data_IF_324311894893
#
_entry.id   IF_324311894893
#
_cell.length_a   1.000
_cell.length_b   1.000
_cell.length_c   1.000
_cell.angle_alpha   90.00
_cell.angle_beta   90.00
_cell.angle_gamma   90.00
#
_symmetry.space_group_name_H-M   'P 1'
#
loop_
_entity.id
_entity.type
_entity.pdbx_description
1 polymer ?
#
# COMPACT_ATOMS: atom_id res chain seq x y z
N UNK A 1 67.28 13.27 3.48
CA UNK A 1 66.94 11.96 4.80
C UNK A 1 65.40 11.98 4.83
N UNK A 2 64.86 10.51 4.45
CA UNK A 2 63.46 9.88 4.87
C UNK A 2 62.49 10.75 4.39
N UNK A 3 61.80 9.73 3.42
CA UNK A 3 60.40 9.69 3.02
C UNK A 3 60.20 9.55 4.76
N UNK A 4 58.39 9.44 4.34
CA UNK A 4 57.19 8.38 4.36
C UNK A 4 55.85 8.75 3.45
N UNK A 5 55.39 8.25 3.05
CA UNK A 5 54.20 8.34 2.49
C UNK A 5 53.07 7.46 3.58
N UNK A 6 51.78 7.66 4.24
CA UNK A 6 51.38 7.15 4.86
C UNK A 6 49.59 7.43 4.59
N UNK A 7 48.76 7.28 3.87
CA UNK A 7 47.18 6.78 3.82
C UNK A 7 46.82 6.76 5.14
N UNK A 8 45.82 7.10 5.66
CA UNK A 8 44.56 6.62 6.25
C UNK A 8 43.22 6.97 6.46
N UNK A 9 42.36 6.49 5.88
CA UNK A 9 41.25 5.96 5.84
C UNK A 9 40.46 6.66 6.30
N UNK A 10 39.46 7.31 5.51
CA UNK A 10 38.22 7.62 6.34
C UNK A 10 37.91 6.93 7.11
N UNK A 11 37.74 7.21 8.87
CA UNK A 11 37.00 5.94 9.70
C UNK A 11 35.71 6.66 9.83
N UNK A 12 35.25 5.05 9.21
CA UNK A 12 33.87 4.58 9.18
C UNK A 12 33.30 5.04 10.66
N UNK A 13 32.52 5.88 10.71
CA UNK A 13 31.38 6.12 12.31
C UNK A 13 31.16 5.18 12.61
N UNK A 14 31.43 4.12 13.44
CA UNK A 14 30.90 3.18 14.14
C UNK A 14 31.34 2.89 15.32
N UNK A 15 30.63 4.07 16.52
CA UNK A 15 30.24 3.20 17.63
C UNK A 15 29.66 4.79 17.91
N UNK A 16 28.52 4.83 18.60
CA UNK A 16 27.66 5.32 19.71
C UNK A 16 27.38 4.20 20.49
N UNK A 17 28.05 4.44 21.69
CA UNK A 17 28.61 3.50 23.25
C UNK A 17 26.93 3.07 23.63
N UNK A 18 27.07 2.26 24.05
CA UNK A 18 25.83 1.86 25.11
C UNK A 18 25.04 2.23 25.94
N UNK A 19 23.84 3.45 25.55
CA UNK A 19 23.54 4.25 26.31
C UNK A 19 22.43 3.58 27.04
N UNK A 20 22.49 4.13 28.48
CA UNK A 20 21.70 3.59 29.85
C UNK A 20 20.36 3.04 29.60
N UNK A 21 19.99 3.08 30.67
CA UNK A 21 18.29 2.46 31.01
C UNK A 21 17.16 3.54 30.23
N UNK A 22 17.37 4.86 30.17
CA UNK A 22 16.72 5.93 29.25
C UNK A 22 16.46 5.62 27.99
N UNK A 23 17.62 5.15 27.06
CA UNK A 23 17.84 5.09 26.01
C UNK A 23 16.53 3.79 25.43
N UNK A 24 16.36 2.66 25.75
CA UNK A 24 15.59 1.56 25.84
C UNK A 24 14.34 2.61 25.36
N UNK A 25 13.62 3.89 26.18
CA UNK A 25 12.83 4.22 25.98
C UNK A 25 12.39 4.86 24.81
N UNK A 26 13.58 5.46 24.28
CA UNK A 26 13.96 6.07 22.95
C UNK A 26 13.44 5.96 21.92
N UNK A 27 13.78 4.28 21.59
CA UNK A 27 13.67 3.94 20.31
C UNK A 27 13.14 1.95 20.27
N UNK A 28 11.99 1.94 20.07
CA UNK A 28 10.89 0.92 20.53
C UNK A 28 10.77 0.62 19.00
N UNK A 29 11.41 -0.34 18.51
CA UNK A 29 10.83 -1.27 17.56
C UNK A 29 9.50 -1.64 17.87
N UNK A 30 8.73 -1.39 16.33
CA UNK A 30 7.32 -2.21 16.73
C UNK A 30 7.21 -3.30 16.78
N UNK A 31 6.36 -3.97 18.01
CA UNK A 31 5.98 -5.29 17.84
C UNK A 31 4.92 -5.64 16.96
N UNK A 32 4.92 -7.00 16.33
CA UNK A 32 4.24 -7.60 15.31
C UNK A 32 2.54 -6.73 15.15
N UNK A 33 2.01 -6.90 16.65
CA UNK A 33 1.09 -6.30 16.80
C UNK A 33 0.25 -4.84 16.49
N UNK A 34 1.67 -4.15 17.21
CA UNK A 34 1.65 -2.48 16.91
C UNK A 34 2.06 -1.90 15.85
N UNK A 35 3.03 -2.60 15.13
CA UNK A 35 2.78 -2.62 13.64
C UNK A 35 1.54 -2.74 12.83
N UNK A 36 0.33 -3.72 13.03
CA UNK A 36 -0.53 -3.20 12.31
C UNK A 36 -1.37 -2.57 13.01
N UNK A 37 -1.55 -2.11 14.01
CA UNK A 37 -2.16 -0.71 14.34
C UNK A 37 -1.18 0.66 14.06
N UNK A 38 -0.19 1.19 13.51
CA UNK A 38 0.00 1.45 12.86
C UNK A 38 -0.18 2.12 11.65
N UNK A 39 -0.08 0.87 10.78
CA UNK A 39 -0.73 1.18 9.29
C UNK A 39 -2.07 1.58 9.46
N UNK A 40 -3.02 0.88 10.37
CA UNK A 40 -4.52 1.14 10.59
C UNK A 40 -4.55 2.47 10.34
N UNK A 41 -3.79 3.42 11.76
CA UNK A 41 -4.10 4.96 12.07
C UNK A 41 -3.24 5.54 10.70
N UNK A 42 -2.26 5.00 9.89
CA UNK A 42 -1.52 5.78 9.21
C UNK A 42 -2.72 5.74 7.61
N UNK A 43 -3.11 5.13 7.70
CA UNK A 43 -4.23 4.56 6.85
C UNK A 43 -5.24 5.67 7.04
N UNK A 44 -6.51 5.30 7.91
CA UNK A 44 -6.81 6.51 8.73
C UNK A 44 -6.63 8.30 8.42
N UNK A 45 -5.40 8.42 8.85
CA UNK A 45 -4.55 9.93 8.38
C UNK A 45 -4.87 9.50 7.20
N UNK A 46 -4.40 8.85 6.09
CA UNK A 46 -4.38 9.81 4.69
C UNK A 46 -5.77 9.29 4.02
N UNK A 47 -7.05 8.89 4.62
CA UNK A 47 -8.20 8.88 3.66
C UNK A 47 -8.79 10.25 4.82
N UNK A 48 -8.20 10.55 5.65
CA UNK A 48 -9.26 11.58 6.38
C UNK A 48 -8.26 13.18 6.38
N UNK A 49 -7.13 13.08 5.72
CA UNK A 49 -6.12 13.95 4.84
C UNK A 49 -6.31 14.33 3.56
N UNK A 50 -7.37 13.45 2.84
CA UNK A 50 -7.19 13.05 1.56
C UNK A 50 -6.21 12.91 0.49
N UNK A 51 -5.17 12.54 1.33
CA UNK A 51 -3.61 12.15 0.31
C UNK A 51 -3.71 10.99 -0.40
N UNK A 52 -3.18 11.24 -1.44
CA UNK A 52 -3.11 10.18 -2.37
C UNK A 52 -1.88 9.32 -1.93
N UNK A 53 -2.64 7.80 -1.40
CA UNK A 53 -1.56 6.33 -0.98
C UNK A 53 -0.01 6.69 -1.52
N UNK A 54 0.60 7.44 -2.52
CA UNK A 54 1.97 7.50 -3.19
C UNK A 54 2.46 8.34 -1.94
N UNK A 55 2.10 8.86 -1.01
CA UNK A 55 2.59 9.69 -0.11
C UNK A 55 3.75 9.17 0.43
N UNK A 56 3.52 8.19 0.93
CA UNK A 56 3.95 6.59 1.93
C UNK A 56 5.56 6.80 1.64
N UNK A 57 5.88 6.23 0.07
CA UNK A 57 6.53 6.51 -0.40
C UNK A 57 7.59 7.59 -0.95
N UNK A 58 7.08 8.98 -0.66
CA UNK A 58 8.00 10.22 -0.88
C UNK A 58 9.19 9.56 -0.03
N UNK A 59 10.40 10.36 -0.51
CA UNK A 59 11.55 10.84 0.60
C UNK A 59 11.09 11.43 1.86
N UNK A 60 10.61 12.80 1.40
CA UNK A 60 10.02 13.43 2.58
C UNK A 60 9.59 12.51 3.62
N UNK A 61 8.92 11.96 3.34
CA UNK A 61 7.74 11.16 4.20
C UNK A 61 8.61 10.59 4.88
N UNK A 62 9.75 9.77 4.25
CA UNK A 62 10.78 8.51 4.88
C UNK A 62 11.55 9.14 6.27
N UNK A 63 11.60 10.92 5.90
CA UNK A 63 12.95 11.54 6.14
C UNK A 63 12.04 12.06 7.76
N UNK A 64 10.45 12.69 7.78
CA UNK A 64 9.81 12.95 8.81
C UNK A 64 9.42 11.95 9.35
N UNK A 65 9.70 10.14 9.50
CA UNK A 65 8.98 9.55 10.22
C UNK A 65 10.71 8.74 11.06
N UNK A 66 11.38 9.25 9.99
CA UNK A 66 12.74 8.65 10.31
C UNK A 66 13.52 9.50 11.73
N UNK A 67 12.72 10.67 11.85
CA UNK A 67 12.90 11.97 12.66
C UNK A 67 12.22 11.69 13.61
N UNK A 68 10.73 11.70 13.78
CA UNK A 68 9.82 11.16 14.89
C UNK A 68 10.62 9.38 15.44
N UNK A 69 10.78 8.51 14.60
CA UNK A 69 11.38 7.41 15.01
C UNK A 69 12.53 6.89 14.86
N UNK A 70 13.51 6.62 14.85
CA UNK A 70 14.70 5.34 14.29
C UNK A 70 14.30 4.41 13.08
N UNK A 71 13.61 3.55 14.40
CA UNK A 71 13.12 2.40 13.43
C UNK A 71 11.53 2.34 12.57
N UNK A 72 10.99 3.25 13.10
CA UNK A 72 10.47 2.78 12.10
C UNK A 72 10.01 3.65 10.63
N UNK A 73 9.90 2.09 9.71
CA UNK A 73 9.94 1.77 8.63
C UNK A 73 8.36 2.08 7.80
N UNK A 74 8.10 3.22 7.35
CA UNK A 74 6.63 3.58 6.60
C UNK A 74 6.81 2.00 5.87
N UNK A 75 5.13 1.31 5.76
CA UNK A 75 4.89 0.70 4.67
C UNK A 75 4.94 1.42 3.67
N UNK A 76 5.63 0.40 2.57
CA UNK A 76 5.13 0.22 0.97
C UNK A 76 3.81 1.12 0.61
N UNK A 77 3.00 2.08 -0.39
CA UNK A 77 1.92 1.60 -1.08
C UNK A 77 1.42 0.30 -1.00
N UNK A 78 2.18 -0.53 -1.61
CA UNK A 78 1.01 -1.22 -2.27
C UNK A 78 0.91 -2.61 -0.92
N UNK A 79 1.95 -2.32 0.45
CA UNK A 79 1.39 -2.82 1.29
C UNK A 79 0.23 -2.58 2.31
N UNK A 80 0.09 -1.20 1.99
CA UNK A 80 -0.92 -0.10 2.96
C UNK A 80 -2.63 -0.52 2.37
N UNK A 81 -1.93 -0.33 0.65
CA UNK A 81 -3.50 -0.95 -0.29
C UNK A 81 -3.53 -2.32 -0.22
N UNK A 82 -2.65 -3.23 -0.43
CA UNK A 82 -3.21 -4.82 -0.42
C UNK A 82 -3.50 -5.35 0.86
N UNK A 83 -2.74 -5.11 2.27
CA UNK A 83 -2.94 -5.89 3.18
C UNK A 83 -4.35 -5.29 4.22
N UNK A 84 -4.25 -4.17 4.60
CA UNK A 84 -4.77 -3.33 5.64
C UNK A 84 -6.34 -2.75 5.08
N UNK A 85 -6.24 -2.39 3.45
CA UNK A 85 -6.92 -1.95 2.66
C UNK A 85 -8.24 -3.17 2.77
N UNK A 86 -7.61 -4.19 2.03
CA UNK A 86 -8.39 -5.43 1.40
C UNK A 86 -8.99 -6.10 3.18
N UNK A 87 -8.07 -6.35 3.89
CA UNK A 87 -8.98 -6.53 5.25
C UNK A 87 -9.89 -5.25 5.69
N UNK A 88 -9.90 -4.31 5.89
CA UNK A 88 -11.05 -3.42 5.98
C UNK A 88 -12.33 -3.43 4.84
N UNK A 89 -11.87 -3.65 3.71
CA UNK A 89 -12.55 -3.39 2.66
C UNK A 89 -13.31 -4.75 2.85
N UNK A 90 -13.03 -5.96 3.20
CA UNK A 90 -13.67 -7.47 2.96
C UNK A 90 -14.86 -7.10 3.57
N UNK A 91 -15.47 -6.79 4.59
CA UNK A 91 -16.15 -6.81 5.77
C UNK A 91 -17.32 -6.08 4.75
N UNK A 92 -16.70 -4.64 4.01
CA UNK A 92 -17.75 -3.96 3.28
C UNK A 92 -18.32 -4.60 1.86
N UNK A 93 -17.17 -5.23 1.27
CA UNK A 93 -17.27 -5.85 0.00
C UNK A 93 -18.83 -7.39 -0.01
N UNK A 94 -18.92 -7.91 1.58
CA UNK A 94 -19.33 -9.05 1.81
C UNK A 94 -20.71 -7.97 1.55
N UNK A 95 -20.96 -7.00 2.83
CA UNK A 95 -22.05 -6.51 2.56
C UNK A 95 -22.77 -5.71 1.61
N UNK A 96 -21.92 -5.19 0.51
CA UNK A 96 -22.70 -5.04 -0.53
C UNK A 96 -22.79 -6.38 -1.51
N UNK A 97 -22.35 -7.34 -1.52
CA UNK A 97 -22.56 -8.21 -2.46
C UNK A 97 -23.74 -8.70 -2.09
N UNK A 98 -24.29 -8.78 -0.51
CA UNK A 98 -25.91 -9.35 -0.15
C UNK A 98 -26.81 -8.15 -0.84
N UNK A 99 -26.58 -6.77 -0.73
CA UNK A 99 -27.32 -5.91 -1.25
C UNK A 99 -27.23 -5.58 -2.48
N UNK A 100 -26.74 -6.44 -3.35
CA UNK A 100 -26.34 -6.42 -5.06
C UNK A 100 -27.49 -7.79 -4.87
N UNK A 101 -27.89 -8.73 -3.92
CA UNK A 101 -29.24 -9.66 -4.54
C UNK A 101 -30.56 -9.62 -4.21
N UNK A 102 -30.51 -8.39 -3.23
CA UNK A 102 -31.63 -7.83 -2.96
C UNK A 102 -31.97 -6.42 -3.84
N UNK A 103 -31.67 -5.91 -4.19
CA UNK A 103 -31.53 -4.91 -4.63
C UNK A 103 -32.12 -4.72 -5.94
N UNK A 104 -33.27 -3.57 -6.30
CA UNK A 104 -33.72 -3.85 -7.64
C UNK A 104 -33.43 -2.86 -8.52
N UNK A 105 -31.83 -2.90 -8.64
CA UNK A 105 -31.15 -1.77 -9.83
C UNK A 105 -31.12 -0.43 -10.12
N UNK A 106 -30.49 0.05 -8.32
CA UNK A 106 -29.85 1.25 -8.38
C UNK A 106 -28.12 1.31 -8.60
N UNK A 107 -27.64 1.81 -9.47
CA UNK A 107 -26.11 1.88 -9.83
C UNK A 107 -25.24 1.59 -8.04
N UNK A 108 -24.45 0.73 -8.53
CA UNK A 108 -23.41 0.23 -6.60
C UNK A 108 -22.47 0.02 -7.20
N UNK A 109 -21.77 1.10 -6.62
CA UNK A 109 -19.53 0.80 -7.03
C UNK A 109 -19.19 -0.48 -6.51
N UNK A 110 -19.07 -0.89 -6.87
CA UNK A 110 -18.52 -2.74 -6.57
C UNK A 110 -16.91 -3.16 -7.01
N UNK A 111 -16.20 -2.62 -5.55
CA UNK A 111 -14.43 -3.39 -6.08
C UNK A 111 -13.58 -2.58 -7.01
N UNK A 112 -12.69 -1.43 -6.14
CA UNK A 112 -11.68 -1.16 -7.39
C UNK A 112 -10.72 -1.65 -6.87
N UNK A 113 -9.82 -1.82 -8.26
CA UNK A 113 -9.01 -2.90 -8.02
C UNK A 113 -7.50 -2.27 -8.76
N UNK A 114 -6.55 -2.10 -8.20
CA UNK A 114 -5.48 -1.36 -9.26
C UNK A 114 -4.89 -2.28 -9.89
N UNK A 115 -4.61 -2.11 -11.12
CA UNK A 115 -3.90 -2.67 -11.98
C UNK A 115 -2.88 -2.14 -12.99
N UNK A 116 -2.15 -1.33 -12.24
CA UNK A 116 -1.04 -0.08 -12.44
C UNK A 116 0.33 -1.25 -12.79
N UNK A 117 0.59 -2.07 -11.92
CA UNK A 117 1.90 -3.38 -12.47
C UNK A 117 1.34 -4.40 -13.67
N UNK A 118 -0.18 -4.43 -13.71
CA UNK A 118 -0.65 -5.24 -14.75
C UNK A 118 -0.98 -5.17 -16.17
N UNK A 119 -0.73 -3.79 -16.30
CA UNK A 119 -1.60 -2.80 -17.62
C UNK A 119 -0.21 -2.75 -18.36
N UNK A 120 0.51 -3.92 -18.68
CA UNK A 120 1.29 -3.94 -19.45
C UNK A 120 1.20 -4.93 -20.21
N UNK A 121 0.37 -5.86 -19.97
CA UNK A 121 -0.35 -6.48 -21.17
C UNK A 121 -1.93 -6.47 -20.87
N UNK A 122 -2.89 -6.60 -22.41
CA UNK A 122 -4.04 -6.55 -22.50
C UNK A 122 -4.57 -8.47 -21.42
N UNK A 123 -3.71 -9.16 -21.33
CA UNK A 123 -3.83 -10.75 -21.29
C UNK A 123 -4.03 -10.58 -19.97
N UNK A 124 -3.22 -9.53 -18.93
CA UNK A 124 -3.38 -9.18 -17.45
C UNK A 124 -4.89 -8.76 -17.06
N UNK A 125 -5.18 -8.11 -17.79
CA UNK A 125 -6.31 -7.22 -17.80
C UNK A 125 -7.57 -8.35 -18.03
N UNK A 126 -7.59 -8.80 -19.16
CA UNK A 126 -8.14 -9.97 -19.53
C UNK A 126 -8.66 -11.03 -18.09
N UNK A 127 -7.76 -11.44 -17.85
CA UNK A 127 -7.81 -12.93 -16.64
C UNK A 127 -8.26 -12.51 -15.28
N UNK A 128 -7.76 -11.13 -15.00
CA UNK A 128 -8.59 -9.96 -13.63
C UNK A 128 -10.15 -9.99 -14.05
N UNK A 129 -10.44 -9.45 -15.28
CA UNK A 129 -12.28 -9.49 -15.13
C UNK A 129 -13.07 -11.23 -14.98
N UNK A 130 -12.06 -11.97 -15.91
CA UNK A 130 -12.37 -13.31 -15.54
C UNK A 130 -12.34 -13.56 -14.21
N UNK A 131 -11.48 -13.57 -13.22
CA UNK A 131 -11.69 -13.61 -11.85
C UNK A 131 -12.74 -12.85 -11.28
N UNK A 132 -13.18 -12.00 -11.52
CA UNK A 132 -14.16 -10.67 -10.88
C UNK A 132 -15.45 -11.87 -11.72
N UNK A 133 -15.71 -12.03 -12.79
CA UNK A 133 -16.73 -12.53 -13.02
C UNK A 133 -17.47 -13.70 -12.48
N UNK A 134 -16.43 -14.37 -12.45
CA UNK A 134 -16.26 -16.32 -11.82
C UNK A 134 -16.41 -15.53 -9.94
N UNK A 135 -16.02 -14.60 -9.38
CA UNK A 135 -16.92 -14.01 -8.26
C UNK A 135 -17.92 -14.24 -8.04
N UNK A 136 -18.49 -13.21 -9.02
CA UNK A 136 -19.84 -12.48 -9.29
C UNK A 136 -21.08 -14.13 -9.48
N UNK A 137 -20.37 -14.78 -10.31
CA UNK A 137 -20.83 -16.40 -10.95
C UNK A 137 -21.26 -17.54 -9.66
N UNK A 138 -20.10 -17.10 -8.68
CA UNK A 138 -20.08 -18.20 -7.35
C UNK A 138 -20.90 -17.82 -6.23
N UNK A 139 -21.41 -16.29 -6.46
CA UNK A 139 -22.46 -15.58 -5.57
C UNK A 139 -23.53 -15.76 -6.13
N UNK A 140 -23.78 -16.87 -7.14
CA UNK A 140 -25.26 -16.26 -7.74
C UNK A 140 -25.83 -14.67 -8.18
N UNK A 141 -24.72 -13.93 -8.42
CA UNK A 141 -25.09 -13.08 -9.33
C UNK A 141 -24.84 -13.04 -10.50
N UNK A 142 -25.76 -12.55 -11.55
CA UNK A 142 -25.74 -12.91 -12.90
C UNK A 142 -25.62 -11.56 -13.88
N UNK A 143 -24.45 -12.08 -14.26
CA UNK A 143 -24.16 -10.31 -15.29
C UNK A 143 -24.38 -10.69 -16.84
N UNK A 144 -25.54 -9.48 -16.57
CA UNK A 144 -26.10 -9.60 -17.81
C UNK A 144 -25.78 -8.73 -19.62
N UNK A 145 -24.81 -7.60 -18.89
CA UNK A 145 -24.04 -6.88 -19.63
C UNK A 145 -22.73 -6.03 -19.27
N UNK A 146 -21.64 -6.11 -19.87
CA UNK A 146 -20.38 -5.21 -19.51
C UNK A 146 -20.55 -4.25 -20.14
N UNK A 147 -20.58 -3.02 -19.81
CA UNK A 147 -20.30 -1.57 -20.30
C UNK A 147 -18.99 -0.95 -19.96
N UNK A 148 -17.43 -1.28 -21.18
CA UNK A 148 -16.31 -0.71 -20.91
C UNK A 148 -16.55 0.58 -21.91
N UNK A 149 -15.68 1.50 -21.01
CA UNK A 149 -15.75 3.15 -22.21
C UNK A 149 -14.58 2.47 -23.14
N UNK A 150 -14.50 3.06 -23.86
CA UNK A 150 -13.72 2.66 -25.42
C UNK A 150 -13.03 3.53 -25.48
N UNK A 151 -11.54 3.47 -24.91
CA UNK A 151 -10.42 3.55 -25.31
C UNK A 151 -9.71 3.89 -26.47
N UNK A 152 -9.75 4.73 -27.05
CA UNK A 152 -9.29 4.44 -28.55
C UNK A 152 -8.08 4.27 -28.61
N UNK A 153 -7.09 3.55 -29.76
CA UNK A 153 -6.03 3.00 -29.66
C UNK A 153 -5.11 4.89 -29.51
N UNK A 154 -4.23 4.49 -28.66
CA UNK A 154 -3.70 6.05 -28.45
C UNK A 154 -2.64 6.01 -30.26
N UNK A 155 -2.58 5.73 -31.07
CA UNK A 155 -2.22 5.96 -32.33
C UNK A 155 -1.97 7.46 -32.51
N UNK A 156 -0.96 8.15 -32.66
CA UNK A 156 -0.42 9.19 -32.76
C UNK A 156 -0.52 10.27 -31.75
N UNK A 157 0.71 10.80 -31.34
CA UNK A 157 2.03 11.01 -32.55
C UNK A 157 3.25 11.34 -31.61
#
# INVERSE_FOLDING_TARGET
TNETSSSSSASKITQTSSFGPIDNYIVKALSVKDTKKFHWLLLCLTISCGWALHWVNKPEAAKLFEFLNLLLKLPDRCILEERILNEAVGESNKAMLNMLKEDQGRPHVWKALNISLEHKTHLEVIEKINRMLNKLNSQSIKVISIVTDSEGAYTAA
#
